data_IF_033489768523
#
_entry.id   IF_033489768523
#
_cell.length_a   1.000
_cell.length_b   1.000
_cell.length_c   1.000
_cell.angle_alpha   90.00
_cell.angle_beta   90.00
_cell.angle_gamma   90.00
#
_symmetry.space_group_name_H-M   'P 1'
#
loop_
_entity.id
_entity.type
_entity.pdbx_description
1 polymer ?
#
# COMPACT_ATOMS: atom_id res chain seq x y z
N UNK A 1 -5.12 -41.07 -30.61
CA UNK A 1 -4.08 -39.95 -29.80
C UNK A 1 -4.72 -38.71 -29.71
N UNK A 2 -5.32 -38.09 -28.10
CA UNK A 2 -5.89 -37.17 -28.11
C UNK A 2 -5.81 -36.29 -27.19
N UNK A 3 -6.19 -35.08 -26.81
CA UNK A 3 -6.23 -34.43 -25.75
C UNK A 3 -6.67 -32.59 -26.89
N UNK A 4 -7.35 -31.65 -26.71
CA UNK A 4 -8.31 -31.43 -25.33
C UNK A 4 -9.10 -30.14 -25.59
N UNK A 5 -9.99 -30.05 -25.56
CA UNK A 5 -11.29 -29.32 -25.91
C UNK A 5 -11.43 -29.16 -24.14
N UNK A 6 -11.04 -27.66 -23.76
CA UNK A 6 -11.83 -27.24 -22.57
C UNK A 6 -11.57 -25.71 -22.42
N UNK A 7 -12.02 -25.09 -23.26
CA UNK A 7 -12.67 -23.52 -22.84
C UNK A 7 -13.93 -23.10 -22.33
N UNK A 8 -14.48 -23.66 -21.69
CA UNK A 8 -15.93 -23.51 -21.66
C UNK A 8 -16.51 -23.56 -19.88
N UNK A 9 -15.79 -24.26 -19.23
CA UNK A 9 -15.89 -24.40 -17.64
C UNK A 9 -15.67 -22.99 -16.82
N UNK A 10 -14.59 -22.20 -17.48
CA UNK A 10 -14.17 -20.67 -16.71
C UNK A 10 -15.15 -19.84 -16.97
N UNK A 11 -16.12 -19.60 -18.17
CA UNK A 11 -17.43 -18.84 -18.08
C UNK A 11 -18.57 -18.89 -17.26
N UNK A 12 -18.88 -19.89 -16.38
CA UNK A 12 -19.67 -20.32 -15.44
C UNK A 12 -19.16 -20.32 -14.57
N UNK A 13 -18.49 -20.33 -13.86
CA UNK A 13 -17.68 -20.11 -12.23
C UNK A 13 -17.64 -18.72 -12.04
N UNK A 14 -17.53 -17.19 -13.09
CA UNK A 14 -17.28 -16.05 -12.35
C UNK A 14 -19.09 -15.52 -11.89
N UNK A 15 -20.20 -16.68 -12.44
CA UNK A 15 -21.87 -16.02 -12.22
C UNK A 15 -22.39 -16.21 -10.71
N UNK A 16 -21.10 -16.84 -9.55
CA UNK A 16 -21.21 -16.76 -8.61
C UNK A 16 -20.48 -16.09 -7.09
N UNK A 17 -19.61 -15.19 -7.74
CA UNK A 17 -19.04 -13.91 -7.08
C UNK A 17 -19.69 -13.02 -7.10
N UNK A 18 -21.07 -13.03 -5.75
CA UNK A 18 -21.81 -11.57 -5.10
C UNK A 18 -20.57 -10.70 -5.14
N UNK A 19 -21.38 -9.63 -5.52
CA UNK A 19 -21.30 -8.62 -5.58
C UNK A 19 -21.25 -7.52 -4.52
N UNK A 20 -19.86 -7.76 -3.75
CA UNK A 20 -19.82 -6.41 -2.89
C UNK A 20 -19.16 -5.05 -3.48
N UNK A 21 -20.51 -4.82 -3.95
CA UNK A 21 -19.90 -2.93 -4.31
C UNK A 21 -19.06 -2.27 -3.01
N UNK A 22 -18.39 -2.47 -2.82
CA UNK A 22 -17.09 -1.01 -1.76
C UNK A 22 -17.81 0.34 -1.87
N UNK A 23 -19.30 -0.10 -0.94
CA UNK A 23 -20.08 1.58 -1.06
C UNK A 23 -20.13 2.12 0.42
N UNK A 24 -18.89 3.23 0.28
CA UNK A 24 -19.05 3.70 1.65
C UNK A 24 -19.82 4.04 2.20
N UNK A 25 -21.11 4.07 3.42
CA UNK A 25 -21.97 4.46 3.64
C UNK A 25 -22.16 4.94 5.19
N UNK A 26 -22.18 6.29 4.88
CA UNK A 26 -21.88 6.92 5.87
C UNK A 26 -23.07 6.68 6.69
N UNK A 27 -22.85 7.07 8.48
CA UNK A 27 -24.37 6.95 9.09
C UNK A 27 -24.70 8.15 9.37
N UNK A 28 -25.63 8.47 8.68
CA UNK A 28 -26.41 9.49 9.04
C UNK A 28 -27.01 9.60 10.12
N UNK A 29 -26.23 10.70 10.89
CA UNK A 29 -27.45 10.82 12.58
C UNK A 29 -28.29 11.21 12.38
N UNK A 30 -29.75 10.32 12.77
CA UNK A 30 -31.31 10.62 12.67
C UNK A 30 -32.02 10.18 14.13
N UNK A 31 -32.33 10.71 15.26
CA UNK A 31 -33.39 10.07 15.59
C UNK A 31 -34.64 9.37 15.70
N UNK A 32 -34.80 8.74 16.86
CA UNK A 32 -36.12 8.18 17.26
C UNK A 32 -37.16 7.18 16.60
N UNK A 33 -37.15 5.57 16.79
CA UNK A 33 -38.17 5.64 17.16
C UNK A 33 -38.24 3.94 17.50
N UNK A 34 -38.62 3.57 18.80
CA UNK A 34 -38.92 2.68 19.48
C UNK A 34 -39.25 1.04 19.16
N UNK A 35 -38.95 0.54 17.70
CA UNK A 35 -39.61 -0.38 16.90
C UNK A 35 -38.46 -1.33 16.63
N UNK A 36 -37.16 -1.38 16.05
CA UNK A 36 -35.79 -1.97 16.17
C UNK A 36 -34.91 -2.23 16.67
N UNK A 37 -34.96 -2.60 18.39
CA UNK A 37 -33.79 -2.79 18.98
C UNK A 37 -33.07 -4.49 18.39
N UNK A 38 -32.20 -4.19 18.80
CA UNK A 38 -30.93 -5.39 18.65
C UNK A 38 -31.82 -7.19 19.27
N UNK A 39 -32.20 -8.11 17.71
CA UNK A 39 -33.08 -9.20 18.53
C UNK A 39 -32.51 -9.50 19.66
N UNK A 40 -31.35 -9.23 20.13
CA UNK A 40 -30.55 -10.09 21.71
C UNK A 40 -30.59 -9.05 22.61
N UNK A 41 -31.15 -8.12 22.21
CA UNK A 41 -31.70 -6.87 23.20
C UNK A 41 -33.49 -7.07 23.70
N UNK A 42 -34.04 -7.31 22.83
CA UNK A 42 -35.38 -8.12 22.75
C UNK A 42 -35.87 -9.16 23.53
N UNK A 43 -34.54 -10.06 22.92
CA UNK A 43 -34.72 -11.62 23.85
C UNK A 43 -34.20 -11.06 25.39
N UNK A 44 -33.38 -10.57 25.58
CA UNK A 44 -32.65 -10.44 26.99
C UNK A 44 -33.91 -9.80 28.17
N UNK A 45 -34.32 -8.69 27.00
CA UNK A 45 -35.56 -8.00 28.30
C UNK A 45 -36.88 -8.98 28.15
N UNK A 46 -36.61 -10.03 27.40
CA UNK A 46 -37.73 -10.71 27.06
C UNK A 46 -37.63 -12.18 28.22
N UNK A 47 -36.28 -12.29 29.07
CA UNK A 47 -35.94 -13.07 29.73
C UNK A 47 -36.83 -12.86 31.55
N UNK A 48 -38.24 -13.50 32.17
CA UNK A 48 -38.04 -13.02 32.99
C UNK A 48 -37.06 -13.51 34.03
N UNK A 49 -36.28 -13.12 34.74
CA UNK A 49 -35.58 -12.99 35.65
C UNK A 49 -35.84 -14.08 36.49
N UNK A 50 -35.20 -14.94 36.77
CA UNK A 50 -36.00 -15.79 38.12
C UNK A 50 -35.60 -14.91 39.38
N UNK A 51 -36.72 -15.08 40.35
CA UNK A 51 -36.54 -14.27 41.21
C UNK A 51 -35.13 -15.02 42.11
N UNK A 52 -34.55 -13.91 42.73
CA UNK A 52 -33.49 -14.35 43.47
C UNK A 52 -33.33 -15.40 44.31
N UNK A 53 -32.65 -16.41 44.66
CA UNK A 53 -33.03 -17.76 45.76
C UNK A 53 -32.62 -16.89 46.84
N UNK A 54 -31.99 -15.96 47.07
CA UNK A 54 -31.58 -14.97 48.16
C UNK A 54 -32.50 -13.99 48.28
N UNK A 55 -33.29 -13.81 49.37
CA UNK A 55 -34.15 -13.01 49.55
C UNK A 55 -33.17 -12.43 50.85
N UNK A 56 -32.08 -11.64 50.44
CA UNK A 56 -30.64 -10.66 51.32
C UNK A 56 -31.37 -9.10 50.82
N UNK A 57 -32.75 -8.87 51.96
CA UNK A 57 -32.55 -7.56 53.13
C UNK A 57 -32.37 -6.49 52.26
N UNK A 58 -32.92 -5.79 51.16
CA UNK A 58 -33.24 -4.56 50.49
C UNK A 58 -34.76 -3.66 50.95
N UNK A 59 -34.48 -3.32 52.88
CA UNK A 59 -35.75 -2.88 52.81
C UNK A 59 -35.62 -1.77 53.76
N UNK A 60 -33.81 -1.84 54.61
CA UNK A 60 -33.81 -1.24 56.52
C UNK A 60 -32.26 -0.92 55.48
N UNK A 61 -31.70 0.00 54.84
CA UNK A 61 -30.67 1.28 54.89
C UNK A 61 -30.64 1.82 53.35
N UNK A 62 -31.53 3.20 53.32
CA UNK A 62 -30.83 3.82 52.68
C UNK A 62 -30.95 4.76 53.25
N UNK A 63 -29.42 5.63 52.36
CA UNK A 63 -29.01 6.97 52.69
C UNK A 63 -27.60 6.73 53.69
N UNK A 64 -26.32 7.69 53.25
CA UNK A 64 -25.25 7.33 53.51
C UNK A 64 -24.14 6.25 52.92
N UNK A 65 -23.33 6.96 51.95
CA UNK A 65 -22.31 6.38 51.68
C UNK A 65 -21.09 6.09 51.90
N UNK A 66 -20.76 4.55 51.95
CA UNK A 66 -19.91 3.65 52.90
C UNK A 66 -19.19 3.52 51.42
N UNK A 67 -18.12 4.21 51.48
CA UNK A 67 -16.90 3.83 51.29
C UNK A 67 -16.09 2.43 50.89
N UNK A 68 -15.87 1.82 50.32
CA UNK A 68 -15.18 0.17 49.95
C UNK A 68 -14.21 0.68 51.01
N UNK A 69 -13.41 0.97 51.33
CA UNK A 69 -12.63 0.69 52.69
C UNK A 69 -13.26 0.39 54.01
N UNK A 70 -14.82 1.20 54.14
CA UNK A 70 -15.64 0.79 55.22
C UNK A 70 -15.98 -0.54 55.12
N UNK A 71 -16.44 -1.49 54.31
CA UNK A 71 -16.74 -2.62 53.76
C UNK A 71 -15.77 -3.71 54.16
N UNK A 72 -14.36 -3.71 54.04
CA UNK A 72 -13.05 -4.17 53.96
C UNK A 72 -12.95 -4.32 55.86
N UNK A 73 -12.85 -3.33 56.36
CA UNK A 73 -12.57 -2.85 57.84
C UNK A 73 -13.89 -3.66 58.63
N UNK A 74 -14.95 -3.91 58.27
CA UNK A 74 -15.46 -4.00 58.70
C UNK A 74 -15.72 -5.93 59.05
N UNK A 75 -14.72 -6.33 60.33
CA UNK A 75 -14.67 -7.43 60.73
C UNK A 75 -16.47 -8.25 60.67
N UNK A 76 -16.68 -9.22 59.89
CA UNK A 76 -18.27 -9.64 59.85
C UNK A 76 -18.64 -10.22 61.21
N UNK A 77 -19.55 -10.58 61.99
CA UNK A 77 -20.22 -10.04 63.01
C UNK A 77 -19.96 -12.11 63.13
N UNK A 78 -19.70 -12.50 63.60
CA UNK A 78 -19.92 -14.23 63.91
C UNK A 78 -21.06 -14.36 64.42
N UNK A 79 -22.16 -14.73 63.81
CA UNK A 79 -23.27 -15.90 64.07
C UNK A 79 -24.27 -15.38 63.27
N UNK A 80 -24.23 -16.32 62.14
CA UNK A 80 -25.87 -17.14 61.66
C UNK A 80 -25.80 -18.13 60.97
N UNK A 81 -25.28 -19.26 61.49
CA UNK A 81 -25.14 -20.69 61.03
C UNK A 81 -26.95 -21.30 59.99
N UNK A 82 -27.00 -21.85 59.13
CA UNK A 82 -28.11 -22.02 58.02
C UNK A 82 -28.34 -21.21 57.24
N UNK A 83 -27.16 -21.11 56.24
CA UNK A 83 -27.55 -22.58 54.76
C UNK A 83 -26.33 -22.64 54.47
N UNK A 84 -25.28 -23.48 55.52
CA UNK A 84 -24.16 -23.83 54.79
C UNK A 84 -24.31 -24.69 54.22
N UNK A 85 -24.50 -25.00 52.66
CA UNK A 85 -24.03 -25.79 51.70
C UNK A 85 -22.56 -26.20 52.30
N UNK A 86 -22.58 -27.38 52.65
CA UNK A 86 -20.98 -27.81 52.96
C UNK A 86 -20.33 -28.14 51.76
N UNK A 87 -19.77 -26.95 51.37
CA UNK A 87 -19.19 -27.13 50.09
C UNK A 87 -17.52 -28.28 50.81
N UNK A 88 -17.27 -29.00 50.21
CA UNK A 88 -15.87 -29.93 50.97
C UNK A 88 -15.12 -29.25 50.59
N UNK A 89 -13.73 -28.54 51.19
CA UNK A 89 -12.79 -27.94 51.00
C UNK A 89 -12.01 -28.83 49.97
N UNK A 90 -11.64 -29.89 49.81
CA UNK A 90 -11.02 -30.34 49.19
C UNK A 90 -11.46 -30.13 47.74
N UNK A 91 -12.44 -30.43 47.48
CA UNK A 91 -13.28 -30.80 46.30
C UNK A 91 -13.77 -28.89 45.48
N UNK A 92 -13.36 -27.90 46.55
CA UNK A 92 -13.16 -26.94 45.79
C UNK A 92 -11.65 -26.53 45.49
N UNK A 93 -10.80 -27.49 46.18
CA UNK A 93 -9.77 -26.65 45.65
C UNK A 93 -8.96 -27.58 45.01
N UNK A 94 -9.66 -28.54 44.44
CA UNK A 94 -9.68 -29.61 43.36
C UNK A 94 -10.25 -28.70 41.95
N UNK A 95 -11.07 -28.08 42.37
CA UNK A 95 -12.17 -27.42 41.17
C UNK A 95 -11.00 -26.56 40.66
N UNK A 96 -10.66 -25.57 41.44
CA UNK A 96 -9.34 -24.32 41.59
C UNK A 96 -8.29 -24.82 40.88
N UNK A 97 -7.67 -25.70 40.87
CA UNK A 97 -6.63 -26.14 40.59
C UNK A 97 -6.85 -27.14 38.56
N UNK A 98 -8.35 -27.63 39.18
CA UNK A 98 -8.49 -28.08 37.10
C UNK A 98 -9.00 -26.29 36.17
N UNK A 99 -9.46 -25.76 37.53
CA UNK A 99 -9.73 -24.12 36.63
C UNK A 99 -8.23 -23.97 36.36
N UNK A 100 -7.53 -23.77 37.34
CA UNK A 100 -6.11 -22.99 36.89
C UNK A 100 -5.50 -23.70 36.47
N UNK A 101 -5.15 -24.92 35.81
CA UNK A 101 -4.63 -25.75 34.57
C UNK A 101 -5.50 -25.49 33.46
N UNK A 102 -6.78 -25.56 33.34
CA UNK A 102 -7.19 -25.16 32.27
C UNK A 102 -6.82 -23.70 31.71
N UNK A 103 -6.76 -23.05 32.56
CA UNK A 103 -6.23 -21.51 32.22
C UNK A 103 -4.70 -21.41 31.60
N UNK A 104 -4.39 -21.74 32.29
CA UNK A 104 -3.03 -22.25 32.13
C UNK A 104 -3.02 -22.30 30.55
N UNK A 105 -3.50 -23.91 30.15
CA UNK A 105 -3.70 -24.39 28.88
C UNK A 105 -3.95 -23.84 27.92
N UNK A 106 -5.70 -22.57 27.92
CA UNK A 106 -5.90 -21.74 27.18
C UNK A 106 -5.14 -20.65 27.15
N UNK A 107 -4.28 -19.59 28.53
CA UNK A 107 -3.17 -18.95 27.91
C UNK A 107 -2.10 -19.18 27.26
N UNK A 108 -1.75 -20.18 27.19
CA UNK A 108 -0.77 -20.84 26.55
C UNK A 108 -0.46 -21.14 25.20
N UNK A 109 -2.07 -21.85 24.77
CA UNK A 109 -2.76 -21.35 23.36
C UNK A 109 -2.64 -20.48 22.74
N UNK A 110 -3.32 -19.82 23.46
CA UNK A 110 -3.42 -17.94 22.45
C UNK A 110 -1.85 -17.46 22.67
N UNK A 111 -1.23 -17.66 23.40
CA UNK A 111 0.18 -16.92 22.71
C UNK A 111 0.75 -17.93 21.37
N UNK A 112 0.38 -18.89 21.29
CA UNK A 112 1.37 -19.67 20.65
C UNK A 112 0.52 -19.09 19.26
N UNK A 113 -0.94 -19.44 19.28
CA UNK A 113 -1.46 -18.64 17.87
C UNK A 113 -1.00 -17.43 17.56
N UNK A 114 -0.73 -16.45 18.80
CA UNK A 114 -0.47 -15.03 18.36
C UNK A 114 1.16 -14.97 17.83
N UNK A 115 1.91 -16.19 18.66
CA UNK A 115 3.48 -15.27 17.99
C UNK A 115 3.28 -16.30 16.42
N UNK A 116 2.17 -17.34 15.95
CA UNK A 116 2.70 -17.64 14.94
C UNK A 116 1.56 -16.74 14.04
N UNK A 117 0.80 -16.14 14.30
CA UNK A 117 0.49 -14.94 13.87
C UNK A 117 1.25 -13.69 13.21
N UNK A 118 2.28 -12.99 14.50
CA UNK A 118 3.15 -12.29 14.29
C UNK A 118 4.46 -12.56 13.06
N UNK A 119 4.73 -13.76 13.54
CA UNK A 119 5.57 -14.37 12.35
C UNK A 119 5.22 -14.67 11.09
N UNK A 120 3.82 -14.70 10.74
CA UNK A 120 3.21 -14.77 9.56
C UNK A 120 3.10 -13.11 8.89
N UNK A 121 2.54 -12.03 9.74
CA UNK A 121 2.63 -10.81 9.80
C UNK A 121 4.28 -9.96 9.65
N UNK A 122 5.27 -10.48 9.90
CA UNK A 122 6.61 -10.13 9.69
C UNK A 122 6.96 -10.62 8.40
N UNK A 123 6.92 -11.72 8.02
CA UNK A 123 6.67 -12.39 6.91
C UNK A 123 5.99 -11.58 5.48
N UNK A 124 5.00 -11.60 5.67
CA UNK A 124 4.40 -10.75 5.31
C UNK A 124 4.67 -9.24 4.54
N UNK A 125 5.11 -8.20 5.89
CA UNK A 125 5.60 -7.41 5.52
C UNK A 125 6.86 -7.29 4.80
N UNK A 126 7.77 -8.14 5.19
CA UNK A 126 9.42 -8.26 4.47
C UNK A 126 8.83 -8.86 3.01
N UNK A 127 8.00 -9.49 2.84
CA UNK A 127 7.68 -9.89 1.40
C UNK A 127 6.73 -8.37 0.28
N UNK A 128 6.29 -7.79 1.31
CA UNK A 128 6.01 -6.50 0.59
C UNK A 128 6.42 -5.80 0.66
N UNK A 129 7.73 -4.91 1.51
CA UNK A 129 8.79 -4.13 1.00
C UNK A 129 9.33 -4.65 -0.50
N UNK A 130 9.95 -6.07 -0.61
CA UNK A 130 10.92 -6.58 -1.44
C UNK A 130 9.65 -6.42 -2.62
N UNK A 131 8.56 -6.90 -2.59
CA UNK A 131 7.03 -6.78 -3.63
C UNK A 131 7.50 -5.18 -4.08
N UNK A 132 7.26 -4.03 -3.69
CA UNK A 132 6.98 -2.85 -3.73
C UNK A 132 8.78 -2.18 -4.20
N UNK A 133 9.85 -2.58 -3.78
CA UNK A 133 11.33 -2.34 -3.81
C UNK A 133 11.19 -3.24 -5.96
N UNK A 134 10.89 -4.17 -5.91
CA UNK A 134 11.02 -4.69 -7.90
C UNK A 134 9.92 -3.77 -8.43
N UNK A 135 8.80 -3.52 -7.88
CA UNK A 135 8.06 -2.87 -8.84
C UNK A 135 8.57 -1.65 -8.71
N UNK A 136 9.04 -0.93 -8.13
CA UNK A 136 9.60 0.72 -8.45
C UNK A 136 10.80 0.85 -9.50
N UNK A 137 11.55 -0.48 -8.90
CA UNK A 137 13.43 -0.58 -9.73
C UNK A 137 12.23 -0.62 -11.19
N UNK A 138 11.59 -1.79 -11.56
CA UNK A 138 10.74 -2.26 -12.70
C UNK A 138 10.06 -0.75 -13.33
N UNK A 139 9.68 -0.26 -12.98
CA UNK A 139 9.33 1.00 -13.19
C UNK A 139 9.86 2.24 -13.60
N UNK A 140 11.24 2.19 -12.70
CA UNK A 140 12.27 3.15 -13.15
C UNK A 140 12.93 3.01 -14.52
N UNK A 141 13.13 1.44 -14.70
CA UNK A 141 13.74 0.52 -15.93
C UNK A 141 12.69 0.93 -17.32
N UNK A 142 11.79 0.75 -16.93
CA UNK A 142 10.85 1.55 -17.96
C UNK A 142 10.74 1.91 -18.64
N UNK A 143 10.66 3.43 -17.24
CA UNK A 143 10.20 5.14 -17.49
C UNK A 143 11.88 5.13 -18.34
N UNK A 144 13.40 4.75 -18.25
CA UNK A 144 14.39 4.83 -18.70
C UNK A 144 14.24 4.27 -20.10
N UNK A 145 13.98 3.15 -20.31
CA UNK A 145 13.76 2.21 -21.65
C UNK A 145 13.22 3.52 -22.89
N UNK A 146 11.92 3.88 -22.10
CA UNK A 146 10.82 4.69 -22.85
C UNK A 146 11.46 6.37 -23.46
N UNK A 147 12.34 6.46 -22.38
CA UNK A 147 13.26 7.98 -22.72
C UNK A 147 13.98 7.79 -23.95
N UNK A 148 14.97 6.91 -23.34
CA UNK A 148 15.97 6.48 -24.85
C UNK A 148 15.01 6.02 -26.27
N UNK A 149 14.08 5.16 -26.06
CA UNK A 149 13.20 5.25 -27.82
C UNK A 149 12.81 6.00 -27.81
N UNK A 150 11.88 6.86 -27.47
CA UNK A 150 11.65 8.72 -27.56
C UNK A 150 12.80 9.79 -28.05
N UNK A 151 13.49 9.52 -28.12
CA UNK A 151 15.21 9.94 -28.18
C UNK A 151 15.91 9.40 -29.56
N UNK A 152 15.08 8.43 -30.11
CA UNK A 152 15.47 7.30 -31.57
C UNK A 152 14.99 7.98 -32.64
N UNK A 153 13.44 8.39 -32.59
CA UNK A 153 12.62 9.53 -33.38
C UNK A 153 13.55 10.44 -34.05
N UNK A 154 13.79 11.53 -33.16
CA UNK A 154 14.93 12.50 -33.58
C UNK A 154 15.95 12.28 -34.04
N UNK A 155 16.61 11.32 -33.81
CA UNK A 155 17.87 10.57 -34.45
C UNK A 155 17.42 10.01 -35.41
N UNK A 156 16.63 9.22 -35.82
CA UNK A 156 16.37 8.89 -37.46
C UNK A 156 16.24 9.93 -38.38
N UNK A 157 15.44 10.95 -37.87
CA UNK A 157 15.72 12.25 -38.71
C UNK A 157 16.56 13.04 -39.07
N UNK A 158 17.08 13.37 -38.60
CA UNK A 158 18.59 13.84 -38.49
C UNK A 158 19.63 12.91 -39.27
N UNK A 159 19.46 11.34 -39.16
CA UNK A 159 20.55 10.69 -40.01
C UNK A 159 19.84 11.12 -41.40
N UNK A 160 18.51 10.69 -41.42
CA UNK A 160 17.37 10.74 -42.79
C UNK A 160 18.24 12.04 -43.79
N UNK A 161 18.23 13.56 -42.90
CA UNK A 161 18.45 14.64 -43.22
C UNK A 161 19.91 14.45 -44.01
N UNK A 162 20.79 14.67 -42.99
CA UNK A 162 22.51 14.10 -43.24
C UNK A 162 22.65 13.03 -44.49
N UNK A 163 21.81 12.18 -44.33
CA UNK A 163 22.05 11.39 -45.42
C UNK A 163 21.55 11.90 -46.85
N UNK A 164 20.65 12.73 -46.91
CA UNK A 164 19.94 13.58 -48.02
C UNK A 164 21.09 14.28 -48.59
N UNK A 165 22.11 15.38 -47.39
CA UNK A 165 22.87 16.04 -47.62
C UNK A 165 23.99 15.29 -48.65
N UNK A 166 24.50 14.59 -48.28
CA UNK A 166 25.26 13.75 -48.52
C UNK A 166 25.23 13.24 -49.72
N UNK A 167 23.97 12.48 -50.02
CA UNK A 167 23.78 12.29 -51.67
C UNK A 167 23.06 13.35 -52.42
N UNK A 168 23.23 14.87 -52.28
CA UNK A 168 23.17 15.55 -52.81
C UNK A 168 24.73 16.24 -53.28
N UNK A 169 25.45 15.88 -52.01
CA UNK A 169 26.76 16.39 -52.60
C UNK A 169 27.66 15.26 -53.13
N UNK A 170 27.41 14.63 -53.46
CA UNK A 170 28.21 12.99 -53.94
C UNK A 170 27.48 13.14 -55.35
N UNK A 171 26.11 13.78 -55.40
CA UNK A 171 25.54 14.07 -57.13
C UNK A 171 26.16 15.20 -57.49
N UNK A 172 26.61 16.30 -56.80
CA UNK A 172 26.70 17.28 -57.09
C UNK A 172 28.37 17.17 -57.47
N UNK A 173 28.90 16.20 -56.99
CA UNK A 173 30.62 15.71 -57.18
C UNK A 173 30.78 15.16 -58.68
N UNK A 174 29.55 14.09 -58.94
CA UNK A 174 29.25 13.10 -60.21
C UNK A 174 28.45 14.15 -61.50
N UNK A 175 28.30 15.10 -61.21
CA UNK A 175 27.86 16.31 -61.49
C UNK A 175 29.25 16.85 -62.37
N UNK A 176 30.02 17.46 -61.70
CA UNK A 176 30.98 18.05 -61.39
C UNK A 176 32.11 17.17 -62.67
N UNK A 177 32.46 16.29 -61.74
CA UNK A 177 33.28 14.86 -62.63
C UNK A 177 32.51 14.63 -64.17
N UNK A 178 31.46 14.75 -64.58
CA UNK A 178 30.66 14.68 -65.71
C UNK A 178 31.38 15.65 -67.19
N UNK A 179 31.07 17.23 -65.93
CA UNK A 179 31.30 18.37 -66.78
C UNK A 179 32.71 18.57 -66.87
N UNK A 180 33.63 18.31 -66.08
CA UNK A 180 35.43 18.04 -66.64
C UNK A 180 35.12 17.29 -67.62
N UNK A 181 34.48 15.69 -67.55
CA UNK A 181 35.23 14.78 -68.44
C UNK A 181 34.71 15.39 -70.06
N UNK A 182 33.55 16.17 -69.93
CA UNK A 182 33.33 16.71 -71.22
C UNK A 182 33.62 17.89 -72.25
N UNK A 183 34.01 19.12 -71.03
CA UNK A 183 34.28 20.26 -71.48
C UNK A 183 35.62 20.60 -71.01
N UNK A 184 36.25 19.63 -70.24
CA UNK A 184 37.88 20.01 -69.58
C UNK A 184 38.07 21.28 -68.18
N UNK A 185 38.76 20.85 -67.73
CA UNK A 185 38.95 21.77 -66.74
C UNK A 185 39.33 23.05 -66.73
N UNK A 186 39.28 23.89 -67.45
CA UNK A 186 39.38 25.32 -68.11
C UNK A 186 38.02 26.10 -68.00
N UNK A 187 36.65 25.07 -68.00
CA UNK A 187 35.45 25.49 -67.72
C UNK A 187 34.91 26.38 -66.83
N UNK A 188 35.51 25.29 -65.62
CA UNK A 188 35.33 25.45 -63.81
C UNK A 188 36.40 26.91 -63.68
N UNK A 189 37.68 26.99 -64.32
CA UNK A 189 38.32 28.18 -63.91
C UNK A 189 37.70 29.38 -64.23
N UNK A 190 36.56 29.57 -65.33
CA UNK A 190 35.82 30.71 -64.85
C UNK A 190 34.88 31.20 -64.44
N UNK A 191 34.64 30.17 -63.42
CA UNK A 191 33.40 29.95 -62.95
C UNK A 191 33.49 30.15 -61.55
N UNK A 192 34.66 30.07 -60.69
CA UNK A 192 34.98 29.91 -59.58
C UNK A 192 35.37 31.39 -59.31
N UNK A 193 34.35 32.13 -58.46
CA UNK A 193 34.97 33.41 -58.09
C UNK A 193 35.32 33.30 -56.49
N UNK A 194 36.65 33.58 -56.43
CA UNK A 194 37.43 33.93 -55.05
C UNK A 194 36.63 33.88 -54.02
N UNK A 195 36.41 32.89 -52.99
CA UNK A 195 35.59 33.78 -51.66
C UNK A 195 36.71 34.45 -51.16
N UNK A 196 35.95 36.29 -51.13
CA UNK A 196 36.77 37.33 -50.10
C UNK A 196 36.12 37.36 -49.10
N UNK A 197 36.85 36.30 -48.33
CA UNK A 197 36.50 36.80 -46.83
C UNK A 197 36.51 38.62 -46.14
N UNK A 198 35.70 39.16 -46.28
CA UNK A 198 35.57 40.53 -45.61
C UNK A 198 35.45 40.08 -44.21
N UNK A 199 36.82 40.21 -43.39
CA UNK A 199 36.91 40.24 -42.22
C UNK A 199 37.01 41.89 -41.84
N UNK A 200 35.68 42.53 -41.55
CA UNK A 200 35.63 44.07 -40.90
C UNK A 200 36.35 43.77 -39.60
N UNK A 201 37.49 44.02 -39.46
CA UNK A 201 37.99 44.79 -38.32
C UNK A 201 37.72 46.16 -38.10
N UNK A 202 36.84 46.24 -36.79
CA UNK A 202 36.85 48.12 -36.08
C UNK A 202 36.92 47.57 -34.70
N UNK A 203 37.18 48.30 -33.66
CA UNK A 203 38.21 48.66 -32.87
C UNK A 203 37.84 48.24 -31.50
N UNK A 204 38.48 47.70 -30.91
CA UNK A 204 38.13 47.92 -29.19
C UNK A 204 38.09 48.97 -28.81
N UNK A 205 37.15 48.85 -27.63
CA UNK A 205 37.07 49.19 -26.09
C UNK A 205 37.65 48.66 -25.34
N UNK A 206 38.08 49.12 -24.22
CA UNK A 206 38.81 48.48 -23.40
C UNK A 206 37.95 48.85 -21.93
N UNK A 207 37.38 47.54 -21.24
CA UNK A 207 37.26 47.57 -20.06
C UNK A 207 38.07 46.28 -18.69
N UNK A 208 38.24 46.78 -17.72
CA UNK A 208 39.51 46.28 -17.21
C UNK A 208 39.00 45.37 -15.76
N UNK A 209 39.93 44.75 -15.42
CA UNK A 209 39.83 44.14 -13.23
C UNK A 209 38.73 42.95 -13.45
N UNK A 210 39.04 41.62 -12.44
CA UNK A 210 39.97 41.32 -12.45
C UNK A 210 39.64 39.82 -11.68
N UNK A 211 40.64 38.81 -11.40
CA UNK A 211 40.18 37.59 -11.06
C UNK A 211 40.43 36.84 -9.57
N UNK A 212 39.41 36.28 -9.60
CA UNK A 212 39.61 35.24 -8.34
C UNK A 212 39.37 34.02 -8.32
N UNK A 213 40.41 33.23 -8.09
CA UNK A 213 40.73 32.23 -7.76
C UNK A 213 40.03 31.75 -6.40
N UNK A 214 39.44 30.80 -6.40
CA UNK A 214 39.88 29.39 -5.25
C UNK A 214 39.42 28.23 -5.50
N UNK A 215 40.41 27.29 -4.73
CA UNK A 215 39.90 26.01 -5.21
C UNK A 215 39.26 25.25 -3.92
#
# INVERSE_FOLDING_TARGET
MGASESILSWQQQQQERQQWADEITTVSEGPGDAADGDPLLRRIQSLTIAPPLLSGQSAASSEAESSLTDILVRKQPSSSSATSGNLNPNVMFELFSMYREWQEEKAKKISQTQEEIENKIETADALAVKLLQRFNYSVASMRSTSHNLAEVRPLQVEVGELKGRLTEVISNCDALCKRIAAEGPESLRSSVQPFTTTRKVEPTDSETLDPKTES
#
